data_IF_495647006512
#
_entry.id   IF_495647006512
#
_cell.length_a   1.000
_cell.length_b   1.000
_cell.length_c   1.000
_cell.angle_alpha   90.00
_cell.angle_beta   90.00
_cell.angle_gamma   90.00
#
_symmetry.space_group_name_H-M   'P 1'
#
loop_
_entity.id
_entity.type
_entity.pdbx_description
1 polymer ?
#
# COMPACT_ATOMS: atom_id res chain seq x y z
N UNK A 1 24.52 4.23 12.07
CA UNK A 1 24.54 3.24 11.19
C UNK A 1 22.85 2.61 11.25
N UNK A 2 22.44 2.08 11.97
CA UNK A 2 20.86 1.81 11.99
C UNK A 2 20.20 2.64 11.23
N UNK A 3 19.96 3.75 10.72
CA UNK A 3 19.59 5.04 9.87
C UNK A 3 20.46 4.77 8.50
N UNK A 4 21.30 4.49 8.30
CA UNK A 4 22.37 4.86 7.37
C UNK A 4 22.03 3.86 5.78
N UNK A 5 22.33 2.12 6.36
CA UNK A 5 22.17 0.78 5.93
C UNK A 5 21.16 -0.06 5.91
N UNK A 6 20.36 -0.08 5.03
CA UNK A 6 19.59 -1.44 4.82
C UNK A 6 20.11 -2.52 5.64
N UNK A 7 20.46 -2.75 6.69
CA UNK A 7 20.58 -3.86 7.44
C UNK A 7 19.59 -4.00 9.09
N UNK A 8 19.03 -5.07 8.88
CA UNK A 8 17.86 -5.47 10.09
C UNK A 8 18.57 -5.31 11.28
N UNK A 9 17.84 -4.88 12.28
CA UNK A 9 18.83 -4.56 13.91
C UNK A 9 19.20 -5.88 14.25
N UNK A 10 18.65 -7.03 14.18
CA UNK A 10 19.34 -8.23 14.17
C UNK A 10 20.50 -8.71 13.55
N UNK A 11 20.80 -8.44 12.80
CA UNK A 11 22.42 -8.62 11.72
C UNK A 11 23.18 -7.56 12.38
N UNK A 12 22.94 -6.33 12.97
CA UNK A 12 23.62 -5.72 13.52
C UNK A 12 23.80 -6.46 14.80
N UNK A 13 23.22 -6.62 15.63
CA UNK A 13 22.99 -6.85 16.89
C UNK A 13 24.14 -8.04 17.01
N UNK A 14 24.54 -8.89 15.83
CA UNK A 14 25.00 -9.96 15.67
C UNK A 14 26.63 -9.70 15.28
N UNK A 15 26.69 -8.40 14.41
CA UNK A 15 28.10 -8.18 14.25
C UNK A 15 29.01 -7.37 15.87
N UNK A 16 27.80 -7.00 16.62
CA UNK A 16 28.76 -6.12 18.04
C UNK A 16 28.64 -7.62 19.09
N UNK A 17 27.86 -8.91 19.12
CA UNK A 17 27.82 -9.61 19.82
C UNK A 17 26.80 -9.23 20.95
N UNK A 18 25.52 -8.52 20.44
CA UNK A 18 24.79 -8.13 21.28
C UNK A 18 23.22 -8.77 21.51
N UNK A 19 22.36 -8.90 22.14
CA UNK A 19 21.32 -9.40 22.00
C UNK A 19 20.07 -8.40 21.20
N UNK A 20 19.70 -8.71 19.97
CA UNK A 20 19.04 -8.29 19.02
C UNK A 20 17.38 -7.55 19.57
N UNK A 21 16.64 -8.10 20.72
CA UNK A 21 16.05 -7.90 20.83
C UNK A 21 15.88 -6.77 22.42
N UNK A 22 17.07 -6.74 23.11
CA UNK A 22 17.65 -5.22 23.62
C UNK A 22 18.27 -4.63 22.89
N UNK A 23 19.22 -4.54 21.95
CA UNK A 23 19.43 -3.09 20.84
C UNK A 23 18.20 -2.50 20.55
N UNK A 24 17.19 -3.30 20.04
CA UNK A 24 15.93 -2.89 19.58
C UNK A 24 15.38 -1.95 20.59
N UNK A 25 15.20 -2.44 21.77
CA UNK A 25 14.27 -1.93 22.76
C UNK A 25 15.17 -0.69 23.19
N UNK A 26 16.22 -0.40 23.13
CA UNK A 26 17.86 0.63 23.45
C UNK A 26 16.90 1.60 22.33
N UNK A 27 17.35 1.28 21.31
CA UNK A 27 17.51 2.09 20.14
C UNK A 27 15.78 3.00 19.60
N UNK A 28 14.55 1.53 20.15
CA UNK A 28 13.15 2.66 20.10
C UNK A 28 13.07 4.11 21.24
N UNK A 29 13.84 3.08 22.33
CA UNK A 29 13.59 4.62 23.39
C UNK A 29 14.29 5.94 24.04
N UNK A 30 15.24 5.45 23.02
CA UNK A 30 16.57 6.33 23.53
C UNK A 30 17.32 6.69 22.10
N UNK A 31 17.54 6.57 21.26
CA UNK A 31 18.27 6.75 19.71
C UNK A 31 17.73 6.90 18.89
N UNK A 32 16.02 6.64 18.94
CA UNK A 32 15.03 6.54 17.65
C UNK A 32 14.50 8.29 18.22
N UNK A 33 13.04 9.00 17.19
CA UNK A 33 12.51 9.75 17.63
C UNK A 33 11.37 9.15 17.61
N UNK A 34 11.07 7.92 17.55
CA UNK A 34 9.81 6.96 17.96
C UNK A 34 8.79 7.88 18.78
N UNK A 35 9.26 7.60 20.31
CA UNK A 35 8.93 7.81 21.39
C UNK A 35 7.89 9.08 21.54
N UNK A 36 8.37 10.51 20.43
CA UNK A 36 8.37 11.44 20.41
C UNK A 36 7.40 12.04 19.18
N UNK A 37 7.45 10.64 18.35
CA UNK A 37 6.97 10.66 17.59
C UNK A 37 5.03 10.68 17.35
N UNK A 38 4.40 12.06 16.75
CA UNK A 38 3.17 12.49 16.88
C UNK A 38 2.17 11.57 16.41
N UNK A 39 2.39 10.54 15.53
CA UNK A 39 1.32 9.67 14.89
C UNK A 39 1.36 7.93 15.89
N UNK A 40 2.59 8.06 16.42
CA UNK A 40 2.63 6.71 17.45
C UNK A 40 1.21 6.07 17.37
N UNK A 41 0.71 6.47 18.66
CA UNK A 41 -1.09 6.29 18.87
C UNK A 41 -1.42 5.16 18.06
N UNK A 42 -1.38 5.88 16.47
CA UNK A 42 -2.21 5.06 15.26
C UNK A 42 -1.73 4.70 14.31
N UNK A 43 -0.32 4.89 14.49
CA UNK A 43 0.56 3.56 13.63
C UNK A 43 0.53 2.59 12.98
N UNK A 44 -0.38 1.94 14.55
CA UNK A 44 -0.65 0.52 14.25
C UNK A 44 -1.46 0.32 13.35
N UNK A 45 -2.78 1.13 12.93
CA UNK A 45 -3.97 0.97 12.27
C UNK A 45 -3.45 1.96 10.64
N UNK A 46 -3.06 3.54 11.01
CA UNK A 46 -2.68 3.79 9.70
C UNK A 46 -1.57 5.16 10.17
N UNK A 47 -1.18 5.58 8.75
CA UNK A 47 -0.28 6.23 8.79
C UNK A 47 -0.77 7.14 7.42
N UNK A 48 -0.67 8.74 7.76
CA UNK A 48 -0.84 9.82 6.65
C UNK A 48 0.40 10.84 6.65
N UNK A 49 0.44 11.00 5.52
CA UNK A 49 1.45 12.01 4.82
C UNK A 49 0.75 12.82 4.21
N UNK A 50 0.05 14.02 4.31
CA UNK A 50 -0.70 14.78 3.63
C UNK A 50 0.11 15.56 2.65
N UNK A 51 1.65 15.92 2.96
CA UNK A 51 2.94 16.53 2.43
C UNK A 51 3.05 16.04 1.25
N UNK A 52 2.83 14.41 1.43
CA UNK A 52 3.29 13.42 -0.32
C UNK A 52 1.88 13.77 -1.35
N UNK A 53 1.27 14.20 -0.66
CA UNK A 53 -0.69 14.31 -2.18
C UNK A 53 0.45 15.08 -3.37
N UNK A 54 0.48 14.14 -4.27
CA UNK A 54 0.52 15.00 -5.88
C UNK A 54 -0.40 14.71 -6.64
N UNK A 55 -0.62 14.95 -7.72
CA UNK A 55 -1.97 15.23 -8.82
C UNK A 55 -2.08 13.73 -9.21
N UNK A 56 -1.08 12.61 -9.22
CA UNK A 56 -1.06 11.56 -9.85
C UNK A 56 -0.86 10.65 -8.36
N UNK A 57 -1.80 9.87 -8.55
CA UNK A 57 -1.77 8.47 -7.02
C UNK A 57 -2.17 7.45 -7.68
N UNK A 58 -1.58 6.18 -7.31
CA UNK A 58 -2.11 4.53 -6.78
C UNK A 58 -2.40 4.62 -5.51
N UNK A 59 -3.41 3.32 -5.63
CA UNK A 59 -4.25 2.97 -4.79
C UNK A 59 -3.99 1.46 -4.99
N UNK A 60 -3.72 0.55 -4.04
CA UNK A 60 -3.70 -0.67 -3.79
C UNK A 60 -3.83 -1.53 -2.83
N UNK A 61 -4.08 -2.59 -2.55
CA UNK A 61 -3.94 -3.56 -1.35
C UNK A 61 -2.50 -4.53 -1.30
N UNK A 62 -2.18 -4.51 -0.36
CA UNK A 62 -0.74 -5.59 0.13
C UNK A 62 -1.02 -6.12 1.33
N UNK A 63 -0.78 -6.81 1.24
CA UNK A 63 -0.42 -7.79 2.59
C UNK A 63 0.86 -7.34 3.19
N UNK A 64 1.52 -7.35 4.22
CA UNK A 64 2.41 -7.26 4.74
C UNK A 64 2.59 -8.65 6.01
N UNK A 65 2.98 -8.34 6.76
CA UNK A 65 3.52 -9.37 7.46
C UNK A 65 2.01 -10.08 8.41
N UNK A 66 2.10 -11.45 8.61
CA UNK A 66 0.91 -12.45 9.08
C UNK A 66 0.11 -12.30 8.61
N UNK A 67 -0.21 -12.09 7.04
CA UNK A 67 -1.62 -12.11 6.30
C UNK A 67 -2.16 -10.85 6.36
N UNK A 68 -2.11 -9.57 7.19
CA UNK A 68 -2.67 -8.79 7.31
C UNK A 68 -2.60 -7.86 6.14
N UNK A 69 -4.11 -7.47 5.75
CA UNK A 69 -4.19 -6.49 4.51
C UNK A 69 -4.31 -5.13 4.54
N UNK A 70 -3.70 -4.69 4.36
CA UNK A 70 -3.66 -2.79 4.07
C UNK A 70 -3.32 -1.81 2.71
N UNK A 71 -4.20 -0.89 3.11
CA UNK A 71 -4.71 -0.36 1.64
C UNK A 71 -3.83 1.03 1.76
N UNK A 72 -2.62 0.64 0.87
CA UNK A 72 -1.64 1.47 0.35
C UNK A 72 -2.36 2.48 -0.25
N UNK A 73 -1.90 4.01 -0.67
CA UNK A 73 -1.83 5.13 -1.09
C UNK A 73 -0.32 5.83 -1.40
N UNK A 74 0.35 5.85 -2.93
CA UNK A 74 1.10 6.64 -3.02
C UNK A 74 1.16 7.31 -4.66
N UNK A 75 2.23 8.51 -4.24
CA UNK A 75 2.36 9.44 -5.26
C UNK A 75 3.17 9.00 -6.62
N UNK A 76 2.66 8.57 -7.04
CA UNK A 76 3.52 7.88 -8.41
C UNK A 76 4.83 9.30 -8.75
N UNK A 77 4.51 10.38 -9.01
CA UNK A 77 5.98 11.03 -9.17
C UNK A 77 6.74 11.27 -8.03
N UNK A 78 6.66 10.13 -7.04
CA UNK A 78 7.54 10.39 -6.16
C UNK A 78 8.80 9.07 -6.60
N UNK A 79 7.94 8.21 -7.67
CA UNK A 79 8.94 7.00 -8.26
C UNK A 79 9.49 6.27 -7.22
N UNK A 80 8.69 5.57 -6.52
CA UNK A 80 9.17 4.87 -5.05
C UNK A 80 9.85 5.61 -3.88
N UNK A 81 10.48 7.19 -4.21
CA UNK A 81 11.52 7.39 -3.32
C UNK A 81 10.86 8.35 -1.94
N UNK A 82 11.40 9.04 -1.31
CA UNK A 82 11.33 9.67 -0.45
C UNK A 82 9.85 10.59 -0.38
N UNK A 83 8.97 10.43 -0.31
CA UNK A 83 7.54 11.37 -0.20
C UNK A 83 6.98 10.89 -1.37
N UNK A 84 7.11 9.38 -1.53
CA UNK A 84 5.84 8.09 -2.59
C UNK A 84 4.53 8.09 -1.47
N UNK A 85 5.02 7.67 -0.33
CA UNK A 85 3.86 6.90 0.80
C UNK A 85 2.94 7.77 0.99
N UNK A 86 1.84 8.63 0.57
CA UNK A 86 0.91 9.17 1.17
C UNK A 86 -0.34 8.52 2.12
N UNK A 87 -0.71 7.08 2.10
CA UNK A 87 -1.38 7.01 2.79
C UNK A 87 -1.17 5.65 3.32
N UNK A 88 -0.88 4.48 4.53
CA UNK A 88 -1.01 3.24 4.62
C UNK A 88 -2.10 3.18 5.93
N UNK A 89 -2.95 1.96 5.63
CA UNK A 89 -4.24 1.92 6.16
C UNK A 89 -4.70 0.55 6.43
N UNK A 90 -4.41 0.12 7.36
CA UNK A 90 -5.22 -1.42 8.32
C UNK A 90 -6.26 -1.40 7.66
N UNK A 91 -6.18 -3.03 6.87
CA UNK A 91 -7.76 -3.19 6.58
C UNK A 91 -8.05 -2.92 4.47
N UNK A 92 -9.16 -3.24 4.75
CA UNK A 92 -9.52 -2.89 3.33
C UNK A 92 -11.29 -2.47 3.25
N UNK A 93 -11.87 -2.11 4.46
CA UNK A 93 -13.24 -1.83 5.14
C UNK A 93 -13.10 -0.36 4.24
N UNK A 94 -14.33 0.15 2.68
CA UNK A 94 -14.07 1.49 2.10
C UNK A 94 -14.21 2.70 3.10
N UNK A 95 -15.54 2.49 4.01
CA UNK A 95 -15.65 3.90 4.96
C UNK A 95 -15.07 3.72 5.78
N UNK A 96 -13.62 3.08 6.61
CA UNK A 96 -12.44 3.41 7.24
C UNK A 96 -11.43 4.10 6.19
N UNK A 97 -11.18 3.55 5.20
CA UNK A 97 -10.38 4.08 4.61
C UNK A 97 -10.79 5.77 4.09
N UNK A 98 -11.89 5.47 3.36
CA UNK A 98 -12.62 7.59 3.68
C UNK A 98 -12.43 8.41 4.56
N UNK A 99 -12.78 7.68 5.79
CA UNK A 99 -12.34 8.61 6.70
C UNK A 99 -10.96 9.06 7.08
N UNK A 100 -9.96 8.11 6.82
CA UNK A 100 -8.47 8.73 7.41
C UNK A 100 -8.60 9.66 5.93
N UNK A 101 -8.49 9.00 4.52
CA UNK A 101 -8.09 9.24 3.51
C UNK A 101 -8.78 11.33 3.66
N UNK A 102 -10.10 11.75 4.35
CA UNK A 102 -10.51 12.84 4.46
C UNK A 102 -10.36 13.48 5.56
N UNK A 103 -8.78 13.53 6.16
CA UNK A 103 -8.46 14.23 7.36
C UNK A 103 -7.16 14.30 6.48
N UNK A 104 -6.92 14.60 5.19
CA UNK A 104 -6.00 15.47 4.36
C UNK A 104 -6.81 15.93 3.97
N UNK A 105 -6.55 17.38 3.91
CA UNK A 105 -6.60 18.82 3.92
C UNK A 105 -7.40 19.16 2.34
N UNK A 106 -8.86 19.35 2.20
CA UNK A 106 -9.80 19.21 1.52
C UNK A 106 -8.78 20.33 -0.88
N UNK A 107 -7.81 20.85 -0.10
CA UNK A 107 -7.03 21.93 -0.96
C UNK A 107 -6.26 20.24 -1.73
N UNK A 108 -5.80 19.61 -1.33
CA UNK A 108 -4.40 18.59 -1.37
C UNK A 108 -5.56 18.06 -2.22
N UNK A 109 -6.83 17.49 -1.65
CA UNK A 109 -7.17 15.82 -1.88
C UNK A 109 -8.07 16.63 -3.43
N UNK A 110 -8.15 18.04 -3.68
CA UNK A 110 -8.69 18.73 -5.37
C UNK A 110 -7.77 18.88 -6.11
N UNK A 111 -6.57 18.63 -6.00
CA UNK A 111 -5.59 19.28 -6.49
C UNK A 111 -5.17 17.60 -7.34
N UNK A 112 -5.88 16.30 -6.76
CA UNK A 112 -5.66 14.95 -7.02
C UNK A 112 -6.65 15.09 -8.33
N UNK A 113 -5.21 14.84 -9.75
CA UNK A 113 -5.89 14.75 -11.19
C UNK A 113 -6.78 13.24 -11.51
N UNK A 114 -5.54 12.27 -10.94
CA UNK A 114 -5.79 10.66 -11.05
C UNK A 114 -5.18 10.10 -10.27
N UNK A 115 -5.94 9.32 -10.63
CA UNK A 115 -5.47 7.64 -8.99
C UNK A 115 -5.70 6.18 -9.99
N UNK A 116 -4.71 5.70 -10.54
CA UNK A 116 -4.60 4.19 -10.45
C UNK A 116 -5.04 3.71 -9.34
N UNK A 117 -6.51 2.59 -9.76
CA UNK A 117 -6.84 1.59 -8.83
C UNK A 117 -6.92 0.45 -9.54
N UNK A 118 -6.85 -0.72 -8.89
CA UNK A 118 -7.55 -2.03 -9.13
C UNK A 118 -9.28 -2.51 -9.63
N UNK A 119 -9.15 -3.00 -10.75
CA UNK A 119 -11.12 -2.84 -10.79
C UNK A 119 -11.92 -3.37 -10.11
N UNK A 120 -11.60 -3.00 -8.30
CA UNK A 120 -12.77 -3.42 -7.18
C UNK A 120 -13.85 -2.43 -7.22
N UNK A 121 -14.93 -2.21 -6.92
CA UNK A 121 -15.84 -1.70 -6.76
C UNK A 121 -15.57 -0.86 -5.68
N UNK A 122 -14.85 -1.49 -4.62
CA UNK A 122 -14.35 -1.27 -2.86
C UNK A 122 -13.76 0.03 -3.47
N UNK A 123 -12.33 0.29 -4.56
CA UNK A 123 -11.90 0.85 -4.94
C UNK A 123 -11.78 1.65 -5.20
N UNK A 124 -13.36 2.01 -6.47
CA UNK A 124 -13.17 3.18 -7.06
C UNK A 124 -14.04 4.05 -6.06
N UNK A 125 -15.41 3.16 -5.16
CA UNK A 125 -15.76 4.05 -4.44
C UNK A 125 -15.07 5.08 -3.00
N UNK A 126 -14.07 4.47 -2.77
CA UNK A 126 -12.83 5.00 -1.61
C UNK A 126 -12.80 6.28 -2.83
N UNK A 127 -12.27 6.18 -3.73
CA UNK A 127 -11.27 7.35 -4.79
C UNK A 127 -12.48 8.47 -4.98
N UNK A 128 -13.29 8.07 -5.49
CA UNK A 128 -14.51 9.12 -5.55
C UNK A 128 -15.30 10.11 -4.37
N UNK A 129 -14.65 9.23 -3.35
CA UNK A 129 -15.31 9.95 -1.77
C UNK A 129 -13.87 10.38 -1.33
N UNK A 130 -12.66 10.09 -1.87
CA UNK A 130 -11.67 11.22 -1.02
C UNK A 130 -11.18 12.20 -1.76
N UNK A 131 -11.54 11.95 -3.56
CA UNK A 131 -10.57 13.01 -4.03
C UNK A 131 -11.55 12.91 -5.48
N UNK A 132 -12.31 13.82 -5.29
CA UNK A 132 -13.79 13.91 -5.93
C UNK A 132 -13.16 14.64 -7.40
N UNK A 133 -12.46 15.26 -7.75
CA UNK A 133 -11.76 15.57 -8.97
C UNK A 133 -10.86 14.59 -9.80
N UNK A 134 -10.69 13.61 -9.28
CA UNK A 134 -9.58 13.01 -9.70
C UNK A 134 -9.91 11.68 -10.74
N UNK A 135 -9.19 11.66 -11.92
CA UNK A 135 -9.89 10.57 -12.80
C UNK A 135 -9.39 9.33 -12.31
N UNK A 136 -10.19 7.88 -12.96
CA UNK A 136 -9.98 6.67 -12.46
C UNK A 136 -9.12 6.09 -13.82
N UNK A 137 -8.49 6.12 -13.24
CA UNK A 137 -6.92 5.08 -13.92
C UNK A 137 -7.20 3.62 -13.98
N UNK A 138 -7.42 2.60 -14.23
CA UNK A 138 -7.31 1.37 -14.15
C UNK A 138 -6.04 0.72 -14.30
N UNK A 139 -5.42 -0.16 -13.09
CA UNK A 139 -4.29 -0.63 -13.67
C UNK A 139 -4.26 -1.52 -14.34
N UNK A 140 -3.15 -1.43 -15.11
CA UNK A 140 -2.13 -2.03 -16.88
C UNK A 140 -2.10 -3.47 -16.25
N UNK A 141 -1.89 -3.63 -15.04
CA UNK A 141 -1.51 -5.34 -14.64
C UNK A 141 -2.18 -5.72 -14.63
N UNK A 142 -3.62 -5.29 -13.55
CA UNK A 142 -4.47 -5.88 -13.05
C UNK A 142 -5.61 -6.32 -14.59
N UNK A 143 -5.70 -5.27 -15.65
CA UNK A 143 -6.21 -5.43 -16.94
C UNK A 143 -5.08 -6.56 -18.05
N UNK A 144 -4.31 -6.84 -18.01
CA UNK A 144 -3.35 -7.69 -18.45
C UNK A 144 -3.77 -8.62 -17.69
N UNK A 145 -3.53 -9.40 -16.49
CA UNK A 145 -4.14 -10.61 -15.79
C UNK A 145 -5.38 -11.45 -15.93
N UNK A 146 -6.25 -10.38 -16.06
CA UNK A 146 -7.46 -11.12 -16.35
C UNK A 146 -7.54 -11.23 -17.80
N UNK A 147 -7.23 -10.97 -18.98
CA UNK A 147 -7.08 -11.24 -20.02
C UNK A 147 -6.38 -12.33 -20.20
N UNK A 148 -5.21 -12.47 -19.36
CA UNK A 148 -4.29 -14.15 -19.20
C UNK A 148 -5.29 -15.44 -18.55
N UNK A 149 -6.11 -14.81 -17.59
CA UNK A 149 -7.07 -15.83 -16.87
C UNK A 149 -8.08 -16.06 -17.65
N UNK A 150 -8.43 -15.69 -18.62
CA UNK A 150 -9.78 -16.16 -19.32
C UNK A 150 -9.25 -16.09 -20.27
N UNK A 151 -8.23 -16.29 -21.18
CA UNK A 151 -7.35 -16.93 -22.17
C UNK A 151 -6.87 -18.25 -21.65
N UNK A 152 -6.14 -18.59 -20.30
CA UNK A 152 -6.19 -20.02 -19.71
C UNK A 152 -7.60 -20.45 -19.39
N UNK A 153 -8.54 -19.81 -19.08
CA UNK A 153 -9.88 -20.28 -18.55
C UNK A 153 -10.13 -21.20 -20.08
N UNK A 154 -10.09 -20.73 -20.91
CA UNK A 154 -10.28 -20.89 -22.37
C UNK A 154 -9.30 -22.49 -22.90
N UNK A 155 -8.06 -22.24 -22.59
CA UNK A 155 -7.42 -23.35 -23.21
C UNK A 155 -7.70 -24.59 -22.04
N UNK A 156 -7.91 -24.03 -20.78
CA UNK A 156 -9.10 -25.56 -19.85
C UNK A 156 -10.11 -26.25 -20.35
N UNK A 157 -11.20 -25.39 -20.85
CA UNK A 157 -12.10 -25.58 -21.09
C UNK A 157 -11.92 -26.41 -22.26
N UNK A 158 -11.30 -26.07 -23.70
CA UNK A 158 -11.11 -27.01 -25.03
C UNK A 158 -10.28 -28.44 -24.57
N UNK A 159 -9.33 -28.00 -23.32
CA UNK A 159 -8.86 -29.61 -23.01
C UNK A 159 -9.58 -30.56 -23.01
N UNK A 160 -10.66 -30.01 -22.24
CA UNK A 160 -11.38 -31.02 -21.38
C UNK A 160 -12.59 -31.71 -22.28
N UNK A 161 -12.98 -30.11 -23.25
CA UNK A 161 -13.80 -30.82 -24.65
C UNK A 161 -13.01 -32.04 -25.52
N UNK A 162 -11.37 -32.11 -25.50
CA UNK A 162 -10.61 -32.47 -26.09
C UNK A 162 -10.52 -34.21 -25.90
N UNK A 163 -10.43 -34.32 -24.67
CA UNK A 163 -10.67 -35.37 -23.30
C UNK A 163 -11.85 -36.07 -23.53
N UNK A 164 -12.87 -35.78 -23.71
CA UNK A 164 -14.28 -35.65 -23.52
C UNK A 164 -14.33 -36.84 -24.76
N UNK A 165 -14.69 -35.84 -25.51
CA UNK A 165 -14.31 -36.44 -27.69
C UNK A 165 -13.80 -38.24 -27.88
N UNK A 166 -12.60 -38.35 -26.96
CA UNK A 166 -11.23 -39.19 -27.38
C UNK A 166 -11.72 -40.32 -26.88
N UNK A 167 -12.89 -40.10 -25.43
CA UNK A 167 -13.85 -41.55 -24.59
C UNK A 167 -15.10 -41.70 -24.97
#
# INVERSE_FOLDING_TARGET
MIDRYPLGIQTIAKLFGLEGKRLEEHYVRHLSDFMSWQAREHAPDWLLFPENVGPYLSIDETSLSQGELYTVVTNKQANGRKGALVAIVKGVRSDQIIQILKKIPRRKRYMVEEVTLDLAATMERIVIRSFPRAKLVSDRFHVQQLATDAVQQLRIEHRWQAIDQEN
#
